data_IF_690205877650
#
_entry.id   IF_690205877650
#
_cell.length_a   1.000
_cell.length_b   1.000
_cell.length_c   1.000
_cell.angle_alpha   90.00
_cell.angle_beta   90.00
_cell.angle_gamma   90.00
#
_symmetry.space_group_name_H-M   'P 1'
#
loop_
_entity.id
_entity.type
_entity.pdbx_description
1 polymer ?
#
# COMPACT_ATOMS: atom_id res chain seq x y z
N UNK A 1 -4.33 -26.90 41.64
CA UNK A 1 -4.97 -27.60 40.62
C UNK A 1 -4.89 -26.53 39.26
N UNK A 2 -4.31 -26.27 38.86
CA UNK A 2 -4.19 -25.15 38.03
C UNK A 2 -4.71 -25.33 36.51
N UNK A 3 -5.32 -24.76 35.67
CA UNK A 3 -5.79 -24.83 34.56
C UNK A 3 -5.74 -23.20 33.95
N UNK A 4 -4.37 -23.50 32.88
CA UNK A 4 -4.12 -21.74 31.97
C UNK A 4 -5.71 -21.74 30.69
N UNK A 5 -5.94 -21.08 31.22
CA UNK A 5 -7.27 -20.73 29.81
C UNK A 5 -5.94 -20.01 28.79
N UNK A 6 -5.95 -20.54 27.89
CA UNK A 6 -5.22 -19.92 26.39
C UNK A 6 -5.61 -18.54 26.54
N UNK A 7 -4.99 -17.72 25.95
CA UNK A 7 -5.39 -16.24 25.46
C UNK A 7 -5.83 -16.73 24.09
N UNK A 8 -7.05 -16.82 24.00
CA UNK A 8 -7.77 -16.51 22.38
C UNK A 8 -6.62 -16.20 21.30
N UNK A 9 -6.53 -16.55 20.21
CA UNK A 9 -5.83 -15.56 19.33
C UNK A 9 -6.80 -14.23 19.28
N UNK A 10 -6.43 -13.44 18.21
CA UNK A 10 -7.65 -12.20 18.23
C UNK A 10 -8.21 -12.66 16.91
N UNK A 11 -9.53 -12.36 17.30
CA UNK A 11 -10.14 -12.83 15.48
C UNK A 11 -9.87 -12.20 14.04
N UNK A 12 -9.01 -13.18 13.39
CA UNK A 12 -8.73 -12.66 12.24
C UNK A 12 -9.83 -11.53 11.66
N UNK A 13 -9.05 -10.26 11.33
CA UNK A 13 -9.61 -9.41 10.56
C UNK A 13 -10.62 -9.99 9.47
N UNK A 14 -11.75 -9.51 9.66
CA UNK A 14 -12.51 -10.09 8.58
C UNK A 14 -12.53 -9.19 7.29
N UNK A 15 -11.75 -9.75 6.27
CA UNK A 15 -11.29 -9.19 5.09
C UNK A 15 -13.00 -8.31 4.05
N UNK A 16 -13.55 -8.32 4.98
CA UNK A 16 -15.01 -7.52 4.23
C UNK A 16 -15.24 -6.48 4.67
N UNK A 17 -14.02 -6.07 5.48
CA UNK A 17 -14.13 -4.41 5.97
C UNK A 17 -13.17 -3.72 5.50
N UNK A 18 -13.32 -3.53 3.83
CA UNK A 18 -12.39 -2.55 2.94
C UNK A 18 -13.41 -1.52 2.71
N UNK A 19 -12.85 -0.20 3.44
CA UNK A 19 -13.71 1.22 3.09
C UNK A 19 -14.07 1.52 2.14
N UNK A 20 -15.35 2.08 1.21
CA UNK A 20 -15.58 2.87 0.72
C UNK A 20 -14.52 3.29 -0.66
N UNK A 21 -13.87 3.82 0.14
CA UNK A 21 -13.19 4.86 -0.21
C UNK A 21 -11.27 4.12 -0.37
N UNK A 22 -11.26 3.17 0.21
CA UNK A 22 -9.78 2.27 -0.08
C UNK A 22 -10.31 1.24 -2.01
N UNK A 23 -11.80 1.25 -2.08
CA UNK A 23 -11.87 0.36 -3.39
C UNK A 23 -11.60 1.94 -4.41
N UNK A 24 -10.20 2.10 -4.91
CA UNK A 24 -9.54 3.11 -5.56
C UNK A 24 -10.10 2.20 -6.91
N UNK A 25 -10.82 3.20 -8.13
CA UNK A 25 -11.35 2.41 -9.10
C UNK A 25 -10.02 3.13 -10.17
N UNK A 26 -9.26 2.13 -10.61
CA UNK A 26 -8.13 2.17 -11.79
C UNK A 26 -8.55 1.97 -12.86
N UNK A 27 -9.87 3.14 -13.24
CA UNK A 27 -10.05 3.54 -14.56
C UNK A 27 -8.79 3.81 -14.55
N UNK A 28 -8.03 3.63 -16.06
CA UNK A 28 -7.06 4.03 -16.41
C UNK A 28 -7.83 4.80 -17.65
N UNK A 29 -7.75 6.32 -17.72
CA UNK A 29 -8.61 6.90 -18.91
C UNK A 29 -7.58 6.46 -20.18
N UNK A 30 -7.48 5.59 -20.96
CA UNK A 30 -7.32 5.38 -21.99
C UNK A 30 -8.10 6.64 -23.21
N UNK A 31 -7.29 7.00 -22.76
CA UNK A 31 -7.78 8.34 -23.93
C UNK A 31 -8.07 7.82 -25.76
N UNK A 32 -8.84 6.98 -26.38
CA UNK A 32 -8.78 6.85 -27.47
C UNK A 32 -9.51 8.43 -27.98
N UNK A 33 -8.22 8.89 -28.79
CA UNK A 33 -9.01 10.04 -30.02
C UNK A 33 -7.17 10.79 -30.24
N UNK A 34 -6.28 9.79 -31.07
CA UNK A 34 -5.99 10.31 -32.75
C UNK A 34 -4.90 9.22 -33.05
N UNK A 35 -4.72 8.46 -33.87
CA UNK A 35 -3.65 8.44 -34.67
C UNK A 35 -2.76 8.48 -35.15
N UNK A 36 -1.33 8.39 -34.96
CA UNK A 36 -0.12 8.61 -35.01
C UNK A 36 0.41 9.05 -34.12
N UNK A 37 0.57 9.13 -32.92
CA UNK A 37 1.18 9.24 -31.27
C UNK A 37 0.82 8.06 -31.07
N UNK A 38 1.42 7.03 -30.94
CA UNK A 38 1.80 6.14 -29.92
C UNK A 38 2.21 6.77 -28.56
N UNK A 39 1.22 6.51 -27.78
CA UNK A 39 1.59 7.22 -26.24
C UNK A 39 2.95 6.95 -25.97
N UNK A 40 3.73 7.88 -25.53
CA UNK A 40 5.28 8.14 -25.16
C UNK A 40 5.27 7.28 -24.03
N UNK A 41 5.13 6.02 -23.89
CA UNK A 41 5.45 5.13 -22.53
C UNK A 41 7.08 5.87 -22.06
N UNK A 42 6.45 6.38 -20.67
CA UNK A 42 7.59 6.45 -19.91
C UNK A 42 8.37 4.97 -19.23
N UNK A 43 9.88 5.57 -19.15
CA UNK A 43 10.61 4.36 -18.32
C UNK A 43 9.96 4.60 -16.82
N UNK A 44 9.70 3.96 -16.26
CA UNK A 44 9.17 4.23 -14.80
C UNK A 44 9.29 2.45 -13.75
N UNK A 45 9.65 3.29 -12.39
CA UNK A 45 10.24 2.04 -11.53
C UNK A 45 8.77 2.43 -10.59
N UNK A 46 8.38 1.59 -10.22
CA UNK A 46 6.99 1.60 -9.25
C UNK A 46 7.48 1.14 -8.34
N UNK A 47 7.58 1.59 -6.75
CA UNK A 47 8.24 1.51 -5.67
C UNK A 47 7.09 1.16 -4.80
N UNK A 48 7.14 0.57 -3.61
CA UNK A 48 6.07 -0.24 -3.00
C UNK A 48 6.17 0.78 -2.11
N UNK A 49 5.36 1.26 -1.01
CA UNK A 49 5.30 2.19 0.26
C UNK A 49 6.12 1.48 1.32
N UNK A 50 5.26 0.88 1.80
CA UNK A 50 5.87 -0.17 3.79
C UNK A 50 7.34 -0.84 3.37
N UNK A 51 8.05 -0.76 4.02
CA UNK A 51 9.42 -1.37 4.16
C UNK A 51 10.39 -0.99 2.96
N UNK A 52 10.20 -0.30 1.92
CA UNK A 52 10.70 -0.05 0.74
C UNK A 52 10.82 1.50 0.53
N UNK A 53 9.91 2.59 0.75
CA UNK A 53 10.21 3.52 1.06
C UNK A 53 10.24 4.54 2.59
N UNK A 54 9.27 3.62 3.37
CA UNK A 54 9.24 3.80 4.64
C UNK A 54 9.02 2.65 5.09
N UNK A 55 9.48 3.05 6.80
CA UNK A 55 9.49 1.84 7.61
C UNK A 55 8.02 0.77 8.00
N UNK A 56 8.35 -0.33 7.70
CA UNK A 56 7.06 -1.19 7.78
C UNK A 56 6.50 -1.47 9.32
N UNK A 57 5.66 -0.54 9.80
CA UNK A 57 4.85 -0.05 10.76
C UNK A 57 2.78 -0.91 10.67
N UNK A 58 2.56 -2.18 11.28
CA UNK A 58 1.70 -2.27 11.19
C UNK A 58 0.23 -0.96 10.93
N UNK A 59 -0.57 -1.41 10.37
CA UNK A 59 -1.63 -0.06 10.35
C UNK A 59 -0.98 0.85 10.56
N UNK A 60 -0.08 1.58 8.79
CA UNK A 60 0.33 2.69 9.04
C UNK A 60 -1.01 3.89 8.55
N UNK A 61 -1.51 4.08 10.36
CA UNK A 61 -2.48 5.09 10.19
C UNK A 61 -2.26 6.76 11.03
N UNK A 62 -1.18 6.25 11.75
CA UNK A 62 -0.07 7.42 12.67
C UNK A 62 0.91 7.68 11.73
N UNK A 63 0.13 9.34 11.28
CA UNK A 63 1.09 10.04 10.30
C UNK A 63 2.91 10.18 11.26
N UNK A 64 2.89 10.40 12.45
CA UNK A 64 4.18 10.70 13.31
C UNK A 64 5.08 9.43 13.30
N UNK A 65 4.42 7.91 13.07
CA UNK A 65 5.01 6.97 12.89
C UNK A 65 5.76 6.53 10.90
N UNK A 66 5.47 7.64 10.41
CA UNK A 66 6.04 7.84 8.46
C UNK A 66 7.42 8.28 8.99
N UNK A 67 8.49 7.18 9.08
CA UNK A 67 9.91 7.44 9.06
C UNK A 67 10.55 6.80 7.54
N UNK A 68 11.20 7.79 6.73
CA UNK A 68 12.08 7.08 5.53
C UNK A 68 13.06 5.66 6.05
N UNK A 69 12.99 4.54 5.32
CA UNK A 69 14.47 4.11 5.40
C UNK A 69 15.51 4.46 4.73
N UNK A 70 16.49 4.42 5.28
CA UNK A 70 17.95 4.39 4.70
C UNK A 70 18.11 4.56 3.41
N UNK A 71 18.42 5.53 2.97
CA UNK A 71 18.27 5.55 1.31
C UNK A 71 17.68 5.83 0.23
N UNK A 72 16.17 5.68 1.17
CA UNK A 72 15.05 5.97 0.54
C UNK A 72 14.74 7.23 -0.09
N UNK A 73 15.02 8.47 0.01
CA UNK A 73 15.62 9.66 -0.51
C UNK A 73 16.99 10.08 -1.72
N UNK A 74 17.84 8.82 -1.80
CA UNK A 74 18.52 9.05 -3.02
C UNK A 74 18.30 8.12 -4.05
N UNK A 75 17.25 6.94 -4.01
CA UNK A 75 16.77 6.22 -4.71
C UNK A 75 15.50 6.78 -5.59
N UNK A 76 14.93 8.07 -5.58
CA UNK A 76 13.61 8.44 -6.22
C UNK A 76 14.53 9.88 -6.72
#
# INVERSE_FOLDING_TARGET
MFTPRGAGNPPAVRQDQVEPDQRRSARVYAGADRACSRPVLFDAVLLDRDGTLIEDVPFNGDPEKVRPVPGARVAV
#
